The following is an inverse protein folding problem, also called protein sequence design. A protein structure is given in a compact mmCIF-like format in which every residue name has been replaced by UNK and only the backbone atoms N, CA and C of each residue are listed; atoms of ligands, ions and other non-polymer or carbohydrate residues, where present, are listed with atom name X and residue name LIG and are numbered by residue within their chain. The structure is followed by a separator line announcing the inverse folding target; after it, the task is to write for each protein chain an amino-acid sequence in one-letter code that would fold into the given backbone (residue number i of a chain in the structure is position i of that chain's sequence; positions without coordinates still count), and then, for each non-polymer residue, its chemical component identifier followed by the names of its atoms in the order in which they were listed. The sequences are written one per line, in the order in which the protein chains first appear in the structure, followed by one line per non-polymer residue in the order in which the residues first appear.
data_IF_539570739543
#
_entry.id   IF_539570739543
#
_cell.length_a   1.000
_cell.length_b   1.000
_cell.length_c   1.000
_cell.angle_alpha   90.00
_cell.angle_beta   90.00
_cell.angle_gamma   90.00
#
_symmetry.space_group_name_H-M   'P 1'
#
loop_
_entity.id
_entity.type
_entity.pdbx_description
1 polymer ?
#
# COMPACT_ATOMS: atom_id res chain seq x y z
N UNK A 1 3.01 20.11 7.60
CA UNK A 1 3.88 20.78 7.39
C UNK A 1 3.96 21.00 5.40
N UNK A 2 3.40 21.98 4.95
CA UNK A 2 3.62 22.26 3.42
C UNK A 2 5.03 22.63 3.01
N UNK A 3 5.41 21.80 2.41
CA UNK A 3 6.64 22.81 1.74
C UNK A 3 5.67 23.30 0.41
N UNK A 4 5.49 24.75 0.69
CA UNK A 4 5.10 25.80 -0.64
C UNK A 4 6.00 25.17 -2.04
N UNK A 5 5.26 24.54 -3.04
CA UNK A 5 6.04 24.70 -4.38
C UNK A 5 6.49 26.32 -4.45
N UNK A 6 7.84 26.54 -5.08
CA UNK A 6 8.50 27.92 -5.03
C UNK A 6 7.60 28.48 -6.20
N UNK A 7 6.65 29.18 -6.02
CA UNK A 7 6.38 30.54 -6.59
C UNK A 7 6.67 31.87 -6.86
N UNK A 8 8.18 32.13 -6.46
CA UNK A 8 8.77 33.24 -6.50
C UNK A 8 10.24 33.01 -7.69
N UNK A 9 9.91 33.70 -8.90
CA UNK A 9 10.92 33.65 -9.88
C UNK A 9 12.69 34.84 -8.70
N UNK A 10 13.40 33.75 -8.45
CA UNK A 10 14.12 34.11 -7.37
C UNK A 10 14.86 34.09 -6.19
N UNK A 11 14.37 32.47 -5.52
CA UNK A 11 15.23 32.34 -4.84
C UNK A 11 16.39 31.33 -5.07
N UNK A 12 17.26 31.43 -4.42
CA UNK A 12 18.56 30.86 -4.14
C UNK A 12 18.65 29.29 -3.51
N UNK A 13 17.62 28.64 -3.27
CA UNK A 13 17.29 27.26 -2.83
C UNK A 13 17.52 26.20 -4.23
N UNK A 14 18.76 25.71 -4.21
CA UNK A 14 19.46 24.66 -5.14
C UNK A 14 17.73 23.60 -5.00
N UNK A 15 17.22 23.35 -6.43
CA UNK A 15 16.59 22.12 -7.07
C UNK A 15 17.06 21.17 -6.11
N UNK A 16 18.46 20.70 -5.44
CA UNK A 16 18.70 19.93 -4.76
C UNK A 16 18.13 19.62 -3.26
N UNK A 17 17.88 21.05 -2.84
CA UNK A 17 17.91 21.12 -1.44
C UNK A 17 15.87 20.88 -1.38
N UNK A 18 15.36 21.23 -2.58
CA UNK A 18 14.21 21.19 -2.02
C UNK A 18 13.31 19.50 -2.63
N UNK A 19 14.25 18.54 -3.52
CA UNK A 19 14.10 17.68 -3.49
C UNK A 19 15.18 16.87 -2.24
N UNK A 20 15.48 17.64 -1.62
CA UNK A 20 16.37 16.89 -0.51
C UNK A 20 15.26 16.97 0.98
N UNK A 21 14.12 18.06 1.18
CA UNK A 21 13.25 18.08 1.50
C UNK A 21 12.27 17.17 1.24
N UNK A 22 11.96 16.94 0.29
CA UNK A 22 10.96 15.66 -0.35
C UNK A 22 11.15 14.17 0.05
N UNK A 23 12.71 13.89 -0.10
CA UNK A 23 13.25 12.70 0.58
C UNK A 23 12.92 12.73 1.97
N UNK A 24 13.05 13.70 2.81
CA UNK A 24 13.05 13.69 4.49
C UNK A 24 11.49 13.19 4.46
N UNK A 25 10.75 14.54 3.97
CA UNK A 25 9.47 14.24 4.18
C UNK A 25 9.33 13.10 4.11
N UNK A 26 9.41 12.19 2.86
CA UNK A 26 9.35 10.90 2.38
C UNK A 26 9.49 9.90 3.60
N UNK A 27 10.78 10.07 3.93
CA UNK A 27 11.48 8.94 4.95
C UNK A 27 10.24 9.23 6.28
N UNK A 28 10.53 10.08 6.78
CA UNK A 28 9.27 10.77 7.83
C UNK A 28 8.31 9.65 7.79
N UNK A 29 7.27 10.02 6.40
CA UNK A 29 6.33 9.65 6.20
C UNK A 29 6.53 8.04 5.79
N UNK A 30 7.13 7.09 5.25
CA UNK A 30 7.24 5.65 5.75
C UNK A 30 7.87 5.05 7.06
N UNK A 31 8.40 5.96 8.13
CA UNK A 31 8.50 5.91 9.35
C UNK A 31 7.83 6.63 10.14
N UNK A 32 6.43 6.34 9.51
CA UNK A 32 5.12 6.74 10.12
C UNK A 32 4.80 7.78 10.37
N UNK A 33 5.11 8.96 10.77
CA UNK A 33 5.52 10.32 11.14
C UNK A 33 3.85 10.76 10.25
N UNK A 34 3.15 11.30 11.26
CA UNK A 34 2.00 12.27 11.20
C UNK A 34 2.24 13.41 9.87
N UNK A 35 0.97 14.01 9.16
CA UNK A 35 1.47 14.72 7.81
C UNK A 35 1.29 15.72 8.56
N UNK A 36 0.55 16.31 9.70
CA UNK A 36 -0.46 17.21 10.27
C UNK A 36 -0.61 17.19 11.96
N UNK A 37 0.44 16.83 12.37
CA UNK A 37 0.29 16.01 13.80
C UNK A 37 -0.94 15.91 14.66
N UNK A 38 -1.51 14.84 14.23
CA UNK A 38 -2.88 14.49 14.58
C UNK A 38 -3.81 15.67 14.90
N UNK A 39 -4.05 16.25 13.80
CA UNK A 39 -5.20 17.35 13.63
C UNK A 39 -6.09 16.49 13.71
N UNK A 40 -7.61 17.27 14.29
CA UNK A 40 -8.95 16.38 14.63
C UNK A 40 -9.84 16.17 13.05
N UNK A 41 -10.43 15.19 13.51
CA UNK A 41 -11.60 15.22 12.21
C UNK A 41 -12.41 16.24 12.43
N UNK A 42 -12.89 16.84 12.10
CA UNK A 42 -13.90 18.50 11.77
C UNK A 42 -15.54 17.50 11.37
N UNK A 43 -16.44 17.97 11.59
CA UNK A 43 -17.84 18.00 11.33
C UNK A 43 -18.71 18.95 11.59
N UNK A 44 -18.97 19.91 10.50
CA UNK A 44 -20.39 21.18 10.61
C UNK A 44 -21.25 20.88 10.65
N UNK A 45 -22.33 20.98 11.38
CA UNK A 45 -23.36 21.32 11.68
C UNK A 45 -23.96 22.63 10.56
N UNK A 46 -24.61 22.43 9.09
CA UNK A 46 -25.51 23.59 8.38
C UNK A 46 -26.59 23.89 9.53
N UNK A 47 -27.00 24.75 9.56
CA UNK A 47 -27.79 25.46 10.62
C UNK A 47 -29.13 26.13 9.95
N UNK A 48 -28.74 26.12 8.15
CA UNK A 48 -30.05 26.60 7.29
C UNK A 48 -30.26 28.10 7.12
N UNK A 49 -28.99 28.44 7.96
CA UNK A 49 -29.48 30.23 7.68
C UNK A 49 -28.08 30.61 6.81
N UNK A 50 -26.74 29.55 6.53
CA UNK A 50 -26.05 29.65 6.29
C UNK A 50 -24.60 29.78 7.09
N UNK A 51 -25.12 29.89 8.03
CA UNK A 51 -23.66 28.93 8.99
C UNK A 51 -23.56 28.09 9.64
N UNK A 52 -22.80 27.62 9.89
CA UNK A 52 -22.28 25.98 10.73
C UNK A 52 -21.89 25.96 11.88
N UNK A 53 -22.55 25.27 12.97
CA UNK A 53 -21.86 24.28 14.36
C UNK A 53 -20.82 23.99 14.40
N UNK A 54 -20.12 23.51 14.91
CA UNK A 54 -18.84 22.42 14.82
C UNK A 54 -19.57 21.44 15.81
N UNK A 55 -19.85 20.42 15.11
CA UNK A 55 -20.67 19.31 15.80
C UNK A 55 -19.63 18.17 16.14
N UNK A 56 -18.44 17.79 15.91
CA UNK A 56 -17.50 16.94 15.71
C UNK A 56 -17.30 15.87 16.79
N UNK A 57 -17.00 16.84 17.92
CA UNK A 57 -17.19 15.85 19.33
C UNK A 57 -18.96 15.02 19.60
N UNK A 58 -19.39 15.68 19.57
CA UNK A 58 -21.17 15.22 19.57
C UNK A 58 -21.55 14.38 18.81
N UNK A 59 -20.82 14.24 17.63
CA UNK A 59 -21.13 13.04 16.45
C UNK A 59 -20.32 12.19 16.91
N UNK A 60 -19.26 11.92 17.46
CA UNK A 60 -18.31 11.09 18.12
C UNK A 60 -16.94 10.65 16.36
N UNK A 61 -17.10 11.57 16.05
CA UNK A 61 -15.74 11.80 14.55
C UNK A 61 -15.01 12.51 15.01
N UNK A 62 -14.43 13.00 15.90
CA UNK A 62 -13.57 13.70 16.81
C UNK A 62 -12.24 12.95 17.23
N UNK A 63 -11.91 12.22 16.19
CA UNK A 63 -10.87 11.59 16.38
C UNK A 63 -9.33 12.26 16.29
N UNK A 64 -8.01 11.92 17.18
CA UNK A 64 -7.22 12.47 16.89
C UNK A 64 -5.94 11.80 15.67
N UNK A 65 -6.61 11.03 14.50
CA UNK A 65 -6.29 10.25 13.99
C UNK A 65 -5.55 10.59 12.19
N UNK A 66 -4.72 10.42 11.66
CA UNK A 66 -4.11 11.19 10.73
C UNK A 66 -5.08 10.68 9.85
N UNK A 67 -6.13 11.05 9.79
CA UNK A 67 -7.48 11.11 8.43
C UNK A 67 -7.12 11.64 7.16
N UNK A 68 -7.13 11.39 6.35
CA UNK A 68 -6.86 11.89 4.48
C UNK A 68 -7.78 11.60 3.51
N UNK A 69 -8.57 10.55 3.75
CA UNK A 69 -9.64 10.20 3.07
C UNK A 69 -11.03 9.89 3.90
N UNK A 70 -11.94 10.42 3.49
CA UNK A 70 -13.38 10.23 3.91
C UNK A 70 -14.79 9.79 2.66
N UNK A 71 -15.05 8.77 2.94
CA UNK A 71 -15.63 8.30 1.71
C UNK A 71 -17.30 8.08 2.59
N UNK A 72 -18.22 8.68 1.95
CA UNK A 72 -19.62 8.01 2.36
C UNK A 72 -20.91 6.97 1.70
N UNK A 73 -21.10 6.15 2.37
CA UNK A 73 -21.66 5.37 1.56
C UNK A 73 -23.45 4.60 2.53
N UNK A 74 -24.06 4.17 2.47
CA UNK A 74 -24.86 3.30 2.79
C UNK A 74 -24.34 2.21 2.94
N UNK A 75 -23.85 1.40 3.91
CA UNK A 75 -23.05 0.23 3.94
C UNK A 75 -23.51 -1.06 4.46
N UNK A 76 -24.63 -0.77 5.20
CA UNK A 76 -25.22 -1.98 5.65
C UNK A 76 -26.74 -2.20 5.35
N UNK A 77 -27.19 -0.94 4.33
CA UNK A 77 -28.65 -0.91 3.46
C UNK A 77 -29.33 -0.60 4.30
N UNK A 78 -29.50 -0.08 5.46
CA UNK A 78 -30.74 0.48 6.52
C UNK A 78 -31.49 1.91 6.19
N UNK A 79 -30.56 2.53 5.01
CA UNK A 79 -30.84 4.19 4.55
C UNK A 79 -30.37 5.04 5.38
N UNK A 80 -29.03 5.17 6.27
CA UNK A 80 -28.48 6.09 6.77
C UNK A 80 -27.45 6.10 6.09
N UNK A 81 -26.47 7.11 5.88
CA UNK A 81 -25.25 6.88 5.01
C UNK A 81 -24.25 7.33 6.47
N UNK A 82 -23.28 5.91 6.32
CA UNK A 82 -22.14 5.60 7.10
C UNK A 82 -21.27 6.47 6.27
N UNK A 83 -19.84 6.18 7.34
CA UNK A 83 -18.39 7.18 6.81
C UNK A 83 -17.52 5.86 7.14
N UNK A 84 -16.47 6.07 6.14
CA UNK A 84 -15.33 5.28 6.20
C UNK A 84 -14.47 6.73 6.09
N UNK A 85 -13.85 6.15 7.15
CA UNK A 85 -11.95 7.23 7.06
C UNK A 85 -11.06 5.85 6.80
N UNK A 86 -10.14 6.85 5.82
CA UNK A 86 -8.81 6.38 5.95
C UNK A 86 -7.53 7.18 6.71
N UNK A 87 -7.38 6.86 7.15
CA UNK A 87 -6.15 7.12 8.21
C UNK A 87 -4.86 6.81 7.42
N UNK A 88 -3.55 7.63 7.22
CA UNK A 88 -2.31 7.25 7.06
C UNK A 88 -1.50 6.52 8.27
N UNK A 89 -1.75 6.71 9.11
CA UNK A 89 -1.45 5.58 10.19
C UNK A 89 -2.09 5.07 10.95
N UNK A 90 -2.33 4.02 12.22
CA UNK A 90 -2.79 2.95 12.58
C UNK A 90 -4.46 3.95 13.21
N UNK A 91 -5.11 4.09 13.49
CA UNK A 91 -6.03 2.29 12.82
C UNK A 91 -6.26 3.09 11.06
N UNK A 92 -5.59 2.14 9.75
CA UNK A 92 -5.73 2.36 8.65
C UNK A 92 -7.20 2.73 8.05
N UNK A 93 -8.02 1.95 8.61
CA UNK A 93 -9.89 2.39 8.20
C UNK A 93 -10.36 2.00 9.27
N UNK A 94 -11.02 3.16 9.10
CA UNK A 94 -12.34 3.46 10.30
C UNK A 94 -13.61 3.63 9.36
N UNK A 95 -14.38 2.30 10.00
CA UNK A 95 -16.00 2.33 9.61
C UNK A 95 -16.99 2.91 10.93
N UNK A 96 -17.19 4.45 10.49
CA UNK A 96 -18.30 4.60 11.56
C UNK A 96 -19.85 4.58 10.91
N UNK A 97 -20.38 4.03 11.79
CA UNK A 97 -22.10 3.64 11.49
C UNK A 97 -22.70 4.53 12.32
N UNK A 98 -23.61 4.89 11.27
CA UNK A 98 -24.82 5.72 12.08
C UNK A 98 -25.85 5.38 12.33
N UNK A 99 -25.66 4.96 13.22
CA UNK A 99 -26.84 4.03 14.18
C UNK A 99 -27.91 4.74 15.37
N UNK A 100 -27.50 6.55 14.96
CA UNK A 100 -28.69 7.53 15.52
C UNK A 100 -30.08 6.97 15.80
N UNK A 101 -30.43 7.45 16.45
CA UNK A 101 -32.07 6.65 16.88
C UNK A 101 -32.83 8.12 16.06
N UNK A 102 -34.03 7.37 15.80
CA UNK A 102 -35.25 8.65 15.24
C UNK A 102 -35.73 7.86 13.90
N UNK A 103 -37.01 8.61 13.80
CA UNK A 103 -37.78 8.40 12.71
C UNK A 103 -37.54 8.69 11.33
N UNK A 104 -36.13 8.29 10.58
CA UNK A 104 -35.65 9.17 9.34
C UNK A 104 -35.76 8.35 8.22
N UNK A 105 -36.53 9.06 7.24
CA UNK A 105 -37.21 8.94 5.76
C UNK A 105 -35.74 9.25 4.79
N UNK A 106 -36.00 8.42 4.10
CA UNK A 106 -34.57 8.00 3.19
C UNK A 106 -35.24 7.89 1.34
N UNK A 107 -33.96 8.30 0.14
CA UNK A 107 -34.94 7.52 -0.89
C UNK A 107 -33.09 7.79 -1.38
N UNK A 108 -33.29 6.71 -2.61
CA UNK A 108 -31.78 7.37 -3.09
C UNK A 108 -31.97 6.21 -4.24
N UNK A 109 -31.14 6.69 -5.27
CA UNK A 109 -31.21 6.17 -6.60
C UNK A 109 -29.36 5.75 -7.54
N UNK A 110 -29.66 4.36 -7.88
CA UNK A 110 -28.35 3.72 -8.64
C UNK A 110 -29.03 4.31 -10.47
N UNK A 111 -28.16 4.68 -10.72
CA UNK A 111 -28.32 5.20 -12.02
C UNK A 111 -27.09 4.08 -13.24
N UNK A 112 -28.34 4.29 -14.42
CA UNK A 112 -27.42 3.22 -15.35
C UNK A 112 -27.50 3.89 -16.74
N UNK A 113 -26.63 4.32 -17.04
CA UNK A 113 -26.46 4.88 -18.60
C UNK A 113 -26.27 3.81 -19.58
N UNK A 114 -27.31 4.27 -20.86
CA UNK A 114 -26.99 3.89 -21.97
C UNK A 114 -26.74 4.95 -23.15
N UNK A 115 -26.82 6.03 -23.42
CA UNK A 115 -26.21 6.95 -24.40
C UNK A 115 -25.25 7.78 -23.53
N UNK A 116 -25.52 7.71 -22.13
CA UNK A 116 -24.40 8.31 -21.14
C UNK A 116 -23.51 7.40 -21.17
N UNK A 117 -21.99 7.89 -20.21
CA UNK A 117 -21.17 6.46 -19.91
C UNK A 117 -22.07 5.74 -18.97
N UNK A 118 -21.42 4.53 -19.04
CA UNK A 118 -22.90 2.84 -17.92
C UNK A 118 -22.62 3.62 -16.71
N UNK A 119 -21.78 4.57 -16.13
CA UNK A 119 -21.67 4.85 -14.68
C UNK A 119 -22.86 6.38 -14.58
N UNK A 120 -23.07 6.83 -15.72
CA UNK A 120 -24.35 7.86 -15.21
C UNK A 120 -23.25 8.90 -14.90
N UNK A 121 -21.86 9.29 -15.18
CA UNK A 121 -21.14 10.35 -14.21
C UNK A 121 -21.85 11.47 -14.74
N UNK A 122 -22.56 12.32 -13.96
CA UNK A 122 -22.74 13.87 -14.62
C UNK A 122 -24.18 13.67 -14.73
N UNK A 123 -24.68 12.50 -14.27
CA UNK A 123 -26.27 12.86 -14.49
C UNK A 123 -26.75 13.46 -12.88
N UNK A 124 -28.02 14.26 -13.23
CA UNK A 124 -28.54 15.38 -12.19
C UNK A 124 -30.04 14.60 -11.95
N UNK A 125 -30.15 14.28 -10.43
CA UNK A 125 -31.35 14.11 -9.86
C UNK A 125 -31.36 14.96 -9.04
N UNK A 126 -33.50 15.71 -9.54
CA UNK A 126 -33.99 16.33 -8.77
C UNK A 126 -35.16 16.01 -8.39
N UNK A 127 -35.02 15.80 -6.99
CA UNK A 127 -36.23 15.04 -5.79
C UNK A 127 -37.08 15.98 -5.37
N UNK A 128 -38.16 16.19 -5.68
CA UNK A 128 -39.56 17.25 -5.31
C UNK A 128 -40.23 16.30 -3.89
N UNK A 129 -40.07 16.82 -2.84
CA UNK A 129 -40.42 16.02 -2.03
C UNK A 129 -40.94 17.59 -1.04
N UNK A 130 -42.32 17.46 0.04
CA UNK A 130 -42.66 18.59 0.86
C UNK A 130 -42.40 19.81 0.87
N UNK A 131 -42.75 20.29 -0.67
CA UNK A 131 -42.20 21.37 -1.22
C UNK A 131 -41.21 21.46 -1.34
N UNK A 132 -39.98 21.07 -1.01
CA UNK A 132 -38.50 21.38 -1.37
C UNK A 132 -38.34 20.74 -2.86
N UNK A 133 -37.25 21.18 -2.89
CA UNK A 133 -36.46 20.41 -4.20
C UNK A 133 -34.75 20.11 -3.93
N UNK A 134 -34.98 19.25 -3.79
CA UNK A 134 -33.19 18.47 -3.65
C UNK A 134 -32.15 18.29 -5.08
N UNK A 135 -31.26 18.62 -5.06
CA UNK A 135 -30.61 18.29 -6.49
C UNK A 135 -29.09 17.43 -5.42
N UNK A 136 -28.75 16.35 -6.34
CA UNK A 136 -27.70 15.96 -6.32
C UNK A 136 -26.82 15.02 -7.81
N UNK A 137 -25.89 15.04 -7.93
CA UNK A 137 -25.06 14.91 -9.28
C UNK A 137 -24.15 13.67 -9.11
N UNK A 138 -24.43 12.14 -10.52
CA UNK A 138 -23.14 11.74 -10.10
C UNK A 138 -21.96 11.97 -10.45
N UNK A 139 -21.00 11.87 -9.33
CA UNK A 139 -19.44 12.38 -9.54
C UNK A 139 -18.75 10.78 -9.30
N UNK A 140 -17.80 11.11 -10.46
CA UNK A 140 -16.34 10.73 -10.27
C UNK A 140 -14.92 10.81 -9.91
N UNK A 141 -14.68 10.30 -8.72
CA UNK A 141 -13.45 11.76 -8.05
C UNK A 141 -13.67 12.50 -7.26
N UNK A 142 -14.39 11.93 -5.84
CA UNK A 142 -14.44 12.74 -4.60
C UNK A 142 -13.86 12.53 -3.27
N UNK A 143 -13.55 13.11 -2.48
CA UNK A 143 -12.43 13.37 -1.28
C UNK A 143 -11.24 13.00 -2.01
N UNK A 144 -10.46 13.16 -1.13
CA UNK A 144 -8.77 13.05 -1.77
C UNK A 144 -8.16 11.58 -1.16
N UNK A 145 -7.96 11.07 -2.70
CA UNK A 145 -7.53 9.67 -2.70
C UNK A 145 -8.54 8.57 -2.53
N UNK A 146 -9.96 9.34 -2.68
CA UNK A 146 -11.20 8.56 -2.21
C UNK A 146 -11.98 8.53 -3.38
N UNK A 147 -13.18 7.53 -3.26
CA UNK A 147 -14.73 7.43 -3.62
C UNK A 147 -15.86 7.87 -2.85
N UNK A 148 -16.67 8.47 -2.92
CA UNK A 148 -18.27 7.67 -2.15
C UNK A 148 -18.69 7.05 -3.16
N UNK A 149 -19.88 6.59 -2.92
CA UNK A 149 -21.08 5.59 -3.58
C UNK A 149 -20.80 6.67 -4.39
N UNK A 150 -21.63 6.12 -5.67
CA UNK A 150 -22.33 6.64 -6.89
C UNK A 150 -23.65 6.35 -6.56
N UNK A 151 -24.19 6.36 -5.58
CA UNK A 151 -25.77 6.60 -5.23
C UNK A 151 -26.27 7.86 -4.59
N UNK A 152 -27.00 8.10 -5.37
CA UNK A 152 -27.12 9.42 -4.46
C UNK A 152 -28.41 9.50 -4.19
N UNK A 153 -27.99 9.71 -2.72
CA UNK A 153 -29.03 9.96 -1.55
C UNK A 153 -29.44 11.27 -0.82
N UNK A 154 -31.14 11.17 -0.43
CA UNK A 154 -31.65 12.12 -0.51
C UNK A 154 -31.97 11.84 1.17
N UNK A 155 -32.24 12.78 1.90
CA UNK A 155 -32.85 12.68 3.38
C UNK A 155 -34.17 13.39 3.39
N UNK A 156 -35.37 12.51 3.60
CA UNK A 156 -37.10 13.54 3.76
C UNK A 156 -37.14 13.38 5.11
N UNK A 157 -38.25 14.21 5.42
CA UNK A 157 -38.72 14.48 6.75
C UNK A 157 -39.96 13.49 6.83
N UNK A 158 -40.62 13.78 8.05
CA UNK A 158 -41.67 12.83 8.80
C UNK A 158 -42.60 12.75 7.59
N UNK A 159 -43.22 12.19 7.09
CA UNK A 159 -44.52 12.53 6.25
C UNK A 159 -44.23 12.98 4.85
N UNK A 160 -42.80 13.49 4.48
CA UNK A 160 -42.72 13.70 3.30
C UNK A 160 -43.35 12.34 2.13
N UNK A 161 -44.08 13.14 0.77
CA UNK A 161 -44.38 12.20 -0.33
C UNK A 161 -43.08 12.60 -1.40
N UNK A 162 -42.87 11.95 -2.27
CA UNK A 162 -42.03 12.18 -3.06
C UNK A 162 -43.47 12.45 -4.55
N UNK A 163 -43.38 13.82 -4.70
CA UNK A 163 -43.99 14.41 -5.63
C UNK A 163 -43.28 13.78 -7.19
N UNK A 164 -42.14 13.96 -7.27
CA UNK A 164 -41.45 14.39 -8.77
C UNK A 164 -40.28 13.78 -8.50
N UNK A 165 -39.31 12.61 -9.52
CA UNK A 165 -38.12 12.79 -9.20
C UNK A 165 -37.92 12.64 -10.95
N UNK A 166 -36.60 14.06 -11.14
CA UNK A 166 -36.24 14.62 -12.84
C UNK A 166 -34.94 14.24 -12.32
N UNK A 167 -34.44 13.22 -13.64
CA UNK A 167 -33.13 12.70 -14.11
C UNK A 167 -33.02 13.32 -15.15
N UNK A 168 -31.95 14.12 -15.30
CA UNK A 168 -30.76 15.23 -16.26
C UNK A 168 -30.04 14.07 -16.50
N UNK A 169 -30.00 13.59 -17.74
CA UNK A 169 -28.85 12.94 -18.74
C UNK A 169 -27.39 13.42 -19.26
N UNK A 170 -26.31 13.00 -18.83
CA UNK A 170 -24.89 13.27 -19.48
C UNK A 170 -25.40 13.28 -21.11
N UNK A 171 -25.14 14.24 -22.06
CA UNK A 171 -25.16 14.34 -23.80
C UNK A 171 -26.60 13.94 -23.95
N UNK A 172 -27.38 14.03 -23.44
CA UNK A 172 -29.06 14.48 -23.46
C UNK A 172 -30.38 14.00 -22.92
N UNK A 173 -30.89 14.33 -23.01
CA UNK A 173 -32.71 14.06 -22.44
C UNK A 173 -33.03 14.12 -21.00
N UNK A 174 -34.21 13.87 -20.79
CA UNK A 174 -34.53 14.53 -19.24
C UNK A 174 -35.36 13.04 -19.19
N UNK A 175 -36.32 12.44 -17.85
CA UNK A 175 -36.53 11.50 -17.14
C UNK A 175 -37.21 11.92 -16.29
N UNK A 176 -38.45 11.58 -16.53
CA UNK A 176 -38.82 11.73 -15.02
C UNK A 176 -40.01 10.31 -14.49
N UNK A 177 -40.19 10.48 -13.32
CA UNK A 177 -40.05 9.06 -12.69
C UNK A 177 -41.41 10.03 -11.36
N UNK A 178 -42.67 9.13 -11.56
CA UNK A 178 -43.33 9.71 -10.82
C UNK A 178 -43.51 9.39 -9.04
N UNK A 179 -44.43 9.70 -8.60
CA UNK A 179 -44.85 9.35 -6.89
C UNK A 179 -44.03 7.84 -6.87
N UNK A 180 -43.18 7.75 -5.59
CA UNK A 180 -42.37 6.99 -5.66
C UNK A 180 -42.55 6.36 -4.01
N UNK A 181 -42.20 5.27 -3.78
CA UNK A 181 -42.05 5.19 -2.22
C UNK A 181 -40.91 4.85 -1.79
N UNK A 182 -40.95 6.18 -0.78
CA UNK A 182 -39.83 6.59 0.01
C UNK A 182 -38.88 5.26 1.06
N UNK A 183 -38.25 5.49 1.62
CA UNK A 183 -37.45 4.25 2.29
C UNK A 183 -36.69 2.79 1.55
N UNK A 184 -36.10 3.50 0.30
CA UNK A 184 -35.98 2.59 -0.98
C UNK A 184 -34.72 2.81 -1.67
N UNK A 185 -34.23 1.94 -1.60
CA UNK A 185 -32.99 2.26 -2.94
C UNK A 185 -33.27 1.73 -4.44
N UNK A 186 -33.70 2.50 -5.45
CA UNK A 186 -34.30 2.41 -6.61
C UNK A 186 -32.74 2.49 -7.87
N UNK A 187 -32.82 1.18 -8.70
CA UNK A 187 -32.15 1.59 -9.69
C UNK A 187 -32.80 2.15 -11.18
N UNK A 188 -32.75 2.91 -11.86
CA UNK A 188 -33.23 3.50 -13.06
C UNK A 188 -32.27 3.52 -13.93
N UNK A 189 -32.73 2.92 -15.09
CA UNK A 189 -31.92 2.50 -16.31
C UNK A 189 -32.49 3.70 -17.54
N UNK A 190 -30.84 4.32 -17.87
CA UNK A 190 -31.65 5.72 -19.18
C UNK A 190 -32.40 5.18 -20.13
N UNK A 191 -33.68 5.44 -20.54
CA UNK A 191 -34.67 5.65 -21.41
C UNK A 191 -35.71 4.59 -21.28
N UNK A 192 -35.71 4.03 -20.04
CA UNK A 192 -37.20 3.47 -19.25
C UNK A 192 -37.98 4.22 -18.38
N UNK A 193 -38.94 3.56 -18.28
CA UNK A 193 -39.93 4.11 -18.02
C UNK A 193 -40.11 3.59 -16.08
N UNK A 194 -39.50 2.99 -16.00
CA UNK A 194 -39.36 1.96 -14.62
C UNK A 194 -37.94 2.11 -13.94
N UNK A 195 -38.39 2.27 -12.62
CA UNK A 195 -37.59 2.55 -11.41
C UNK A 195 -37.63 1.36 -10.74
N UNK A 196 -36.60 -0.16 -10.78
CA UNK A 196 -36.30 -0.94 -9.85
C UNK A 196 -35.85 -0.86 -8.39
N UNK A 197 -36.88 -1.48 -7.91
CA UNK A 197 -36.43 -1.30 -6.01
C UNK A 197 -35.31 -2.51 -5.77
N UNK A 198 -34.16 -1.72 -5.45
CA UNK A 198 -33.04 -2.83 -5.39
C UNK A 198 -33.48 -3.40 -3.52
N UNK A 199 -33.54 -4.87 -3.86
CA UNK A 199 -33.22 -5.48 -2.10
C UNK A 199 -32.18 -4.72 -1.14
N UNK A 200 -32.73 -4.39 0.40
CA UNK A 200 -31.85 -4.42 0.98
C UNK A 200 -31.21 -5.45 1.09
N UNK A 201 -29.68 -5.44 1.15
CA UNK A 201 -28.94 -6.48 1.88
C UNK A 201 -28.44 -5.83 2.74
N UNK A 202 -28.43 -6.46 4.25
CA UNK A 202 -27.59 -6.18 5.20
C UNK A 202 -26.16 -7.07 5.28
N UNK A 203 -25.19 -6.60 4.67
CA UNK A 203 -23.65 -6.93 5.42
C UNK A 203 -23.51 -7.00 6.61
N UNK A 204 -23.72 -8.06 7.63
CA UNK A 204 -22.88 -9.01 8.42
C UNK A 204 -21.33 -8.31 8.12
N UNK A 205 -21.00 -7.08 8.95
CA UNK A 205 -19.64 -7.34 9.51
C UNK A 205 -19.48 -8.12 11.15
N UNK A 206 -18.65 -9.17 10.49
CA UNK A 206 -18.43 -10.22 11.36
C UNK A 206 -17.34 -9.64 11.77
N UNK A 207 -17.18 -9.19 13.37
CA UNK A 207 -15.99 -9.01 13.91
C UNK A 207 -15.35 -10.09 13.60
N UNK A 208 -14.04 -9.88 12.94
CA UNK A 208 -12.88 -10.87 12.80
C UNK A 208 -12.28 -10.56 14.62
N UNK A 209 -12.12 -11.64 15.45
CA UNK A 209 -10.79 -11.71 16.86
C UNK A 209 -9.70 -10.48 16.06
N UNK A 210 -9.11 -9.50 16.38
CA UNK A 210 -7.64 -9.31 16.00
C UNK A 210 -7.00 -10.03 15.54
N UNK A 211 -6.76 -10.92 14.42
CA UNK A 211 -5.39 -11.27 14.10
C UNK A 211 -4.48 -11.11 14.16
N UNK A 212 -3.36 -11.56 15.06
CA UNK A 212 -2.31 -11.36 15.02
C UNK A 212 -1.53 -11.34 13.75
N UNK A 213 -1.38 -10.09 13.23
CA UNK A 213 -0.76 -10.14 11.77
C UNK A 213 -0.16 -11.55 11.97
N UNK A 214 -0.50 -12.71 10.46
CA UNK A 214 0.42 -13.68 10.41
C UNK A 214 1.71 -13.28 10.31
N UNK A 215 2.66 -14.26 11.19
CA UNK A 215 4.05 -13.94 10.98
C UNK A 215 3.84 -13.62 9.12
N UNK A 216 4.95 -12.84 8.76
CA UNK A 216 4.95 -12.55 7.10
C UNK A 216 5.39 -13.67 6.75
N UNK A 217 4.59 -14.88 6.09
CA UNK A 217 6.36 -15.48 5.78
C UNK A 217 6.65 -14.52 4.47
N UNK A 218 7.30 -15.72 3.90
CA UNK A 218 8.87 -14.84 3.05
C UNK A 218 8.05 -14.59 2.02
N UNK A 219 8.11 -13.34 1.66
CA UNK A 219 8.16 -12.40 0.97
C UNK A 219 9.16 -12.14 -0.20
N UNK A 220 8.96 -13.30 -1.57
CA UNK A 220 9.88 -13.19 -2.68
C UNK A 220 9.77 -11.88 -3.13
N UNK A 221 10.94 -11.40 -3.61
CA UNK A 221 10.94 -10.21 -4.48
C UNK A 221 11.88 -10.50 -5.65
N UNK A 222 11.26 -10.72 -6.99
CA UNK A 222 12.08 -11.08 -8.49
C UNK A 222 12.31 -10.27 -8.61
N UNK A 223 13.91 -9.85 -8.75
CA UNK A 223 14.37 -8.27 -9.87
C UNK A 223 14.15 -8.53 -10.83
N UNK A 224 13.10 -7.75 -11.92
CA UNK A 224 13.00 -7.29 -13.42
C UNK A 224 14.49 -7.07 -13.52
N UNK A 225 15.04 -6.09 -12.96
CA UNK A 225 16.52 -5.82 -13.77
C UNK A 225 17.39 -6.85 -12.85
N UNK A 226 18.53 -7.44 -13.12
CA UNK A 226 19.28 -7.72 -12.14
C UNK A 226 19.95 -6.63 -11.42
N UNK A 227 20.43 -7.01 -10.22
CA UNK A 227 21.04 -5.49 -9.27
C UNK A 227 22.46 -6.60 -8.49
N UNK A 228 23.43 -6.10 -9.70
CA UNK A 228 24.91 -6.11 -9.03
C UNK A 228 25.35 -6.01 -8.14
N UNK A 229 26.18 -6.66 -7.41
CA UNK A 229 26.16 -6.82 -5.77
C UNK A 229 27.74 -5.93 -5.90
N UNK A 230 27.24 -4.77 -5.21
CA UNK A 230 28.54 -4.26 -4.49
C UNK A 230 29.69 -4.85 -4.69
N UNK A 231 30.88 -4.73 -5.10
CA UNK A 231 32.03 -4.89 -4.73
C UNK A 231 32.83 -5.55 -3.71
N UNK A 232 32.47 -4.64 -2.65
CA UNK A 232 33.06 -4.45 -1.49
C UNK A 232 32.33 -5.64 -0.76
N UNK A 233 30.86 -5.90 -1.14
CA UNK A 233 30.14 -7.57 -0.47
C UNK A 233 30.51 -8.59 -1.25
N UNK A 234 31.02 -8.50 -2.75
CA UNK A 234 31.56 -9.22 -3.28
C UNK A 234 32.68 -9.84 -3.13
N UNK A 235 33.62 -9.09 -3.03
CA UNK A 235 35.07 -9.47 -2.31
C UNK A 235 35.07 -9.93 -0.69
N UNK A 236 33.95 -9.52 0.27
CA UNK A 236 33.93 -10.14 1.45
C UNK A 236 33.30 -11.97 1.10
N UNK A 237 32.18 -11.78 0.15
CA UNK A 237 31.95 -13.02 -0.02
C UNK A 237 33.26 -14.16 -0.60
N UNK A 238 33.37 -13.60 -1.99
CA UNK A 238 34.01 -14.93 -2.62
C UNK A 238 35.51 -14.27 -2.90
N UNK A 239 36.13 -13.34 -2.14
CA UNK A 239 37.43 -12.97 -2.62
C UNK A 239 37.51 -12.51 -3.67
N UNK A 240 39.29 -12.65 -3.71
CA UNK A 240 39.11 -12.28 -5.68
C UNK A 240 38.40 -13.20 -6.67
N UNK A 241 38.24 -14.53 -6.27
CA UNK A 241 36.88 -15.00 -6.96
C UNK A 241 35.60 -14.59 -7.34
N UNK A 242 35.17 -14.99 -8.98
CA UNK A 242 33.56 -14.34 -9.01
C UNK A 242 32.70 -15.82 -8.68
N UNK A 243 31.47 -15.96 -8.04
CA UNK A 243 30.61 -17.13 -7.91
C UNK A 243 30.74 -17.79 -9.15
N UNK A 244 30.74 -18.62 -9.09
CA UNK A 244 30.49 -20.12 -10.45
C UNK A 244 29.40 -20.59 -10.31
N UNK A 245 28.40 -20.69 -9.21
CA UNK A 245 27.03 -20.86 -9.13
C UNK A 245 26.45 -20.17 -8.38
N UNK A 246 24.89 -20.10 -8.17
CA UNK A 246 23.97 -19.04 -7.71
C UNK A 246 24.52 -19.53 -6.33
N UNK A 247 24.39 -18.47 -5.36
CA UNK A 247 24.46 -18.18 -4.10
C UNK A 247 23.45 -17.74 -3.60
N UNK A 248 23.37 -18.53 -2.33
CA UNK A 248 21.73 -17.68 -1.47
C UNK A 248 22.95 -17.24 -0.49
N UNK A 249 22.85 -15.97 -0.45
CA UNK A 249 23.38 -14.89 0.88
C UNK A 249 22.22 -14.82 1.65
N UNK A 250 22.77 -15.11 3.15
CA UNK A 250 21.58 -15.15 3.98
C UNK A 250 22.32 -14.22 5.20
N UNK A 251 21.76 -12.89 5.61
CA UNK A 251 21.77 -12.33 6.42
C UNK A 251 20.56 -12.67 7.60
N UNK A 252 21.22 -12.87 9.05
CA UNK A 252 20.94 -12.94 9.62
C UNK A 252 21.58 -12.83 11.37
N UNK A 253 20.67 -13.57 11.83
CA UNK A 253 21.71 -12.59 13.77
C UNK A 253 21.18 -13.43 14.90
N UNK A 254 21.95 -13.64 15.67
CA UNK A 254 21.90 -14.63 17.17
C UNK A 254 20.50 -14.01 17.48
N UNK A 255 19.94 -12.93 17.64
CA UNK A 255 17.89 -13.19 18.36
C UNK A 255 17.62 -13.03 17.48
N UNK A 256 17.32 -13.69 15.76
CA UNK A 256 16.76 -13.76 14.75
C UNK A 256 16.23 -15.27 15.08
N UNK A 257 14.94 -15.61 15.66
CA UNK A 257 14.08 -16.76 15.92
C UNK A 257 13.88 -17.74 14.39
N UNK A 258 13.24 -16.73 13.19
CA UNK A 258 12.91 -17.41 12.31
C UNK A 258 14.67 -17.70 11.50
N UNK A 259 15.49 -17.15 11.28
CA UNK A 259 16.78 -17.50 10.92
C UNK A 259 17.48 -18.82 10.95
N UNK A 260 17.43 -19.58 12.93
CA UNK A 260 17.26 -20.92 13.41
C UNK A 260 16.48 -21.99 12.49
N UNK A 261 15.55 -21.27 12.06
CA UNK A 261 14.29 -22.14 11.50
C UNK A 261 14.62 -22.38 9.72
N UNK A 262 15.29 -21.32 9.37
CA UNK A 262 15.76 -21.35 8.01
C UNK A 262 16.80 -21.70 7.58
N UNK A 263 17.86 -21.59 8.38
CA UNK A 263 19.22 -22.29 7.97
C UNK A 263 18.98 -23.68 8.86
N UNK A 264 17.87 -24.53 9.57
CA UNK A 264 17.92 -25.70 9.56
C UNK A 264 17.15 -26.70 8.92
N UNK A 265 16.30 -25.70 8.36
CA UNK A 265 15.69 -26.26 6.94
C UNK A 265 16.33 -26.55 5.83
N UNK A 266 17.65 -25.50 5.40
CA UNK A 266 18.17 -25.89 4.23
C UNK A 266 19.60 -26.48 4.60
N UNK A 267 19.94 -26.28 5.85
CA UNK A 267 21.03 -27.82 6.56
C UNK A 267 20.17 -28.81 6.05
N UNK A 268 19.16 -29.72 6.55
CA UNK A 268 18.07 -30.89 5.93
C UNK A 268 18.41 -31.22 4.65
N UNK A 269 17.91 -29.41 3.79
CA UNK A 269 17.95 -30.38 2.14
C UNK A 269 19.22 -29.82 1.51
N UNK A 270 20.61 -29.62 2.27
CA UNK A 270 21.82 -29.29 1.39
C UNK A 270 21.92 -29.99 0.48
N UNK A 271 21.90 -30.87 0.30
CA UNK A 271 22.16 -32.03 -1.05
C UNK A 271 21.04 -31.57 -1.96
N UNK A 272 20.16 -31.18 -1.85
CA UNK A 272 19.03 -30.92 -2.60
C UNK A 272 19.34 -29.15 -3.33
N UNK A 273 20.03 -28.31 -2.80
CA UNK A 273 20.23 -27.04 -3.02
C UNK A 273 21.77 -27.54 -3.79
N UNK A 274 22.56 -27.83 -3.16
CA UNK A 274 23.88 -28.57 -3.63
C UNK A 274 23.40 -28.69 -5.43
N UNK A 275 22.75 -30.17 -5.57
CA UNK A 275 22.29 -30.70 -6.95
C UNK A 275 22.00 -29.81 -8.08
N UNK A 276 20.46 -28.88 -7.00
CA UNK A 276 19.96 -27.46 -8.12
C UNK A 276 20.90 -26.43 -8.10
N UNK A 277 22.10 -26.48 -7.75
CA UNK A 277 23.32 -25.36 -8.68
C UNK A 277 23.24 -24.20 -7.94
N UNK A 278 22.63 -24.44 -6.25
CA UNK A 278 22.91 -23.38 -5.22
C UNK A 278 23.98 -23.77 -3.94
N UNK A 279 24.91 -22.85 -4.07
CA UNK A 279 25.31 -22.34 -2.79
C UNK A 279 25.16 -21.53 -1.34
N UNK A 280 25.43 -21.86 -0.35
CA UNK A 280 24.76 -21.08 0.52
C UNK A 280 26.06 -20.20 1.49
N UNK A 281 25.85 -19.40 1.84
CA UNK A 281 26.97 -17.99 2.29
C UNK A 281 26.25 -17.42 3.55
N UNK A 282 26.08 -18.02 4.63
CA UNK A 282 26.07 -16.77 6.16
C UNK A 282 26.61 -15.52 6.26
N UNK A 283 26.21 -14.52 6.25
CA UNK A 283 26.29 -13.22 6.35
C UNK A 283 25.81 -12.32 7.66
N UNK A 284 26.43 -12.87 8.80
CA UNK A 284 26.18 -12.51 9.98
C UNK A 284 26.12 -10.57 10.08
N UNK A 285 25.29 -10.07 10.66
CA UNK A 285 24.90 -8.90 11.35
C UNK A 285 25.21 -8.53 12.61
N UNK A 286 25.15 -9.07 13.38
CA UNK A 286 25.89 -8.82 14.94
C UNK A 286 27.53 -8.31 14.85
N UNK A 287 27.52 -7.49 15.94
CA UNK A 287 28.74 -6.82 15.84
C UNK A 287 29.39 -6.77 17.16
N UNK A 288 28.81 -7.23 18.05
CA UNK A 288 29.03 -7.95 19.64
C UNK A 288 30.13 -8.89 19.72
N UNK A 289 29.60 -9.84 19.61
CA UNK A 289 30.39 -10.88 19.91
C UNK A 289 30.52 -12.17 18.82
N UNK A 290 31.60 -12.08 18.59
CA UNK A 290 32.10 -13.10 17.11
C UNK A 290 32.01 -14.05 17.00
N UNK A 291 32.93 -14.79 18.68
CA UNK A 291 32.67 -15.82 18.65
C UNK A 291 31.40 -16.88 19.09
N UNK A 292 30.20 -16.08 19.81
CA UNK A 292 29.28 -16.62 20.19
C UNK A 292 28.53 -16.38 18.91
N UNK A 293 28.76 -15.69 17.74
CA UNK A 293 28.21 -15.20 16.71
C UNK A 293 28.69 -16.65 15.71
N UNK A 294 29.75 -16.86 15.74
CA UNK A 294 30.41 -17.63 15.01
C UNK A 294 29.45 -19.31 15.77
N UNK A 295 29.90 -19.40 16.56
CA UNK A 295 29.27 -20.92 17.22
C UNK A 295 27.41 -21.14 16.92
N UNK A 296 27.01 -19.83 17.39
CA UNK A 296 25.25 -19.81 17.28
C UNK A 296 25.16 -20.18 15.64
N UNK A 297 25.63 -19.59 14.62
CA UNK A 297 25.63 -20.12 12.82
C UNK A 297 26.21 -21.39 13.12
N UNK A 298 26.97 -22.50 13.32
CA UNK A 298 27.56 -23.24 13.44
C UNK A 298 26.38 -24.42 13.78
N UNK A 299 25.67 -23.99 15.07
CA UNK A 299 24.77 -24.68 15.77
C UNK A 299 23.68 -24.60 14.97
N UNK A 300 23.27 -23.14 14.43
CA UNK A 300 21.63 -23.14 13.50
C UNK A 300 22.13 -23.97 12.10
N UNK A 301 23.00 -23.84 11.51
CA UNK A 301 23.01 -24.26 10.52
C UNK A 301 23.60 -26.33 10.25
N UNK A 302 24.01 -26.60 11.39
CA UNK A 302 24.57 -28.23 11.36
C UNK A 302 25.92 -27.75 10.84
N UNK A 303 26.72 -26.88 10.35
CA UNK A 303 28.17 -26.85 10.19
C UNK A 303 27.88 -27.28 8.75
N UNK A 304 27.04 -26.78 8.32
CA UNK A 304 26.35 -27.19 6.36
C UNK A 304 27.72 -25.94 5.43
N UNK A 305 26.75 -24.54 6.33
CA UNK A 305 27.45 -23.51 5.41
C UNK A 305 28.55 -22.82 5.68
N UNK A 306 29.22 -21.87 4.99
CA UNK A 306 30.50 -21.34 5.58
C UNK A 306 30.03 -19.65 6.12
N UNK A 307 30.41 -18.95 7.19
CA UNK A 307 29.66 -17.51 7.53
C UNK A 307 30.96 -16.65 7.11
N UNK A 308 30.54 -15.43 6.83
CA UNK A 308 31.13 -14.32 6.53
C UNK A 308 30.82 -12.65 7.15
N UNK A 309 31.06 -12.93 8.44
CA UNK A 309 30.74 -11.61 9.54
C UNK A 309 31.05 -10.48 8.97
N UNK A 310 30.38 -9.55 9.08
CA UNK A 310 29.74 -8.20 8.19
C UNK A 310 30.67 -6.97 9.34
N UNK A 311 31.64 -6.63 8.46
CA UNK A 311 31.89 -5.12 9.65
C UNK A 311 30.54 -3.64 9.07
N UNK A 312 30.42 -2.75 9.79
CA UNK A 312 29.67 -1.60 10.38
C UNK A 312 29.41 -1.55 8.56
N UNK A 313 30.70 -0.62 7.66
CA UNK A 313 31.09 -0.22 6.27
C UNK A 313 29.74 -1.46 5.00
N UNK A 314 30.22 -2.86 5.56
CA UNK A 314 29.05 -3.35 4.75
C UNK A 314 27.78 -3.89 5.23
N UNK A 315 27.42 -3.40 6.65
CA UNK A 315 26.01 -3.08 6.82
C UNK A 315 25.41 -2.63 6.37
N UNK A 316 26.01 -0.99 5.88
CA UNK A 316 25.35 0.27 5.39
C UNK A 316 25.19 0.09 3.77
N UNK A 317 26.24 -0.55 3.46
CA UNK A 317 25.94 -0.67 1.66
C UNK A 317 24.80 -1.61 1.45
N UNK A 318 24.88 -3.15 2.24
CA UNK A 318 23.96 -4.04 2.07
C UNK A 318 22.57 -3.58 2.30
N UNK A 319 22.34 -2.57 3.21
CA UNK A 319 21.38 -1.72 3.84
C UNK A 319 20.66 -0.88 3.10
N UNK A 320 21.61 0.21 2.48
CA UNK A 320 21.44 1.23 0.80
C UNK A 320 20.94 0.12 0.34
N UNK A 321 21.38 -0.79 -0.54
CA UNK A 321 20.88 -1.60 -1.52
C UNK A 321 19.65 -2.14 -1.62
N UNK A 322 19.47 -2.52 -0.06
CA UNK A 322 17.93 -3.22 -0.10
C UNK A 322 17.03 -2.43 0.29
N UNK A 323 17.21 -0.79 0.77
CA UNK A 323 16.00 0.28 0.98
C UNK A 323 15.92 0.64 -0.91
N UNK A 324 17.27 0.93 -1.09
CA UNK A 324 16.77 1.83 -2.68
C UNK A 324 15.41 0.63 -3.75
N UNK A 325 15.94 -0.91 -3.28
CA UNK A 325 14.62 -1.71 -4.04
C UNK A 325 13.54 -1.99 -3.71
N UNK A 326 13.09 -1.67 -2.09
CA UNK A 326 12.54 -1.63 -1.26
C UNK A 326 11.19 -0.58 -1.38
N UNK A 327 12.15 1.15 -1.49
CA UNK A 327 11.60 2.43 -1.38
C UNK A 327 10.60 2.83 -0.48
N UNK A 328 10.43 1.60 0.65
CA UNK A 328 10.08 1.77 2.07
C UNK A 328 11.23 1.90 3.26
N UNK A 329 11.29 3.02 4.08
CA UNK A 329 12.24 3.05 4.97
C UNK A 329 12.06 2.44 6.34
N UNK A 330 12.05 1.17 6.07
CA UNK A 330 11.63 0.02 7.22
C UNK A 330 13.26 -0.28 7.74
N UNK A 331 13.37 -0.90 8.94
CA UNK A 331 15.08 -1.59 8.92
C UNK A 331 14.91 -2.64 8.31
N UNK A 332 16.15 -3.13 8.08
CA UNK A 332 16.29 -4.78 7.65
C UNK A 332 15.82 -5.65 8.34
N UNK A 333 14.62 -6.05 7.72
CA UNK A 333 14.58 -7.22 8.27
C UNK A 333 14.65 -8.33 8.14
N UNK A 334 14.83 -9.23 9.26
CA UNK A 334 15.85 -10.60 9.56
C UNK A 334 14.86 -11.73 9.80
N UNK A 335 15.05 -13.20 8.86
CA UNK A 335 16.03 -13.22 7.67
C UNK A 335 15.69 -12.45 6.48
N UNK A 336 17.14 -11.74 5.83
CA UNK A 336 16.83 -11.21 4.44
C UNK A 336 17.88 -12.49 3.61
N UNK A 337 17.07 -12.56 2.34
CA UNK A 337 18.16 -13.65 2.06
C UNK A 337 18.18 -13.18 0.33
N UNK A 338 19.21 -13.03 -0.22
CA UNK A 338 19.54 -12.88 -1.60
C UNK A 338 20.24 -13.43 -2.46
N UNK A 339 18.95 -13.60 -3.39
CA UNK A 339 19.47 -14.91 -4.27
C UNK A 339 20.27 -14.21 -5.30
N UNK A 340 21.74 -14.76 -5.54
CA UNK A 340 22.49 -14.32 -6.47
C UNK A 340 23.01 -14.81 -7.52
N UNK A 341 23.04 -14.65 -8.56
CA UNK A 341 23.01 -15.60 -10.29
C UNK A 341 25.36 -15.69 -10.06
N UNK A 342 25.27 -16.60 -10.90
CA UNK A 342 26.97 -16.76 -11.09
C UNK A 342 27.30 -15.70 -11.28
N UNK A 343 26.78 -14.60 -12.66
CA UNK A 343 27.31 -12.87 -12.43
C UNK A 343 27.86 -12.09 -11.85
N UNK A 344 27.53 -12.84 -10.45
CA UNK A 344 27.31 -12.04 -9.02
C UNK A 344 25.63 -10.53 -9.07
N UNK A 345 24.75 -11.32 -9.59
CA UNK A 345 24.17 -10.09 -9.73
C UNK A 345 22.78 -10.99 -8.94
N UNK A 346 22.15 -9.99 -8.46
CA UNK A 346 20.47 -10.78 -7.22
C UNK A 346 19.87 -10.22 -8.36
N UNK A 347 18.92 -11.25 -8.27
CA UNK A 347 17.82 -12.11 -9.28
C UNK A 347 16.67 -12.22 -8.00
N UNK A 348 16.67 -11.94 -6.76
CA UNK A 348 15.38 -12.26 -5.95
C UNK A 348 15.78 -11.51 -4.62
N UNK A 349 15.15 -11.10 -3.74
CA UNK A 349 15.11 -10.61 -2.03
C UNK A 349 14.23 -11.68 -1.63
N UNK A 350 14.30 -12.50 -0.67
CA UNK A 350 13.00 -12.60 0.28
C UNK A 350 13.74 -11.75 1.45
N UNK A 351 12.27 -11.66 1.77
CA UNK A 351 12.30 -11.06 3.43
C UNK A 351 11.61 -11.69 4.13
N UNK A 352 11.97 -12.12 5.36
CA UNK A 352 12.06 -12.92 6.38
C UNK A 352 11.97 -14.71 5.42
N UNK A 353 11.87 -15.52 6.66
CA UNK A 353 11.95 -17.08 6.50
C UNK A 353 11.91 -17.70 5.21
N UNK A 354 12.58 -18.18 4.35
CA UNK A 354 12.00 -19.29 2.92
C UNK A 354 12.71 -20.57 2.78
N UNK A 355 11.93 -21.30 2.50
CA UNK A 355 12.58 -22.68 2.43
C UNK A 355 13.28 -22.65 1.53
N UNK A 356 14.25 -24.05 1.17
CA UNK A 356 15.27 -24.43 0.55
C UNK A 356 14.69 -24.84 -0.96
N UNK A 357 13.16 -25.06 -1.18
CA UNK A 357 12.27 -25.39 -2.04
C UNK A 357 12.02 -24.47 -2.89
N UNK A 358 12.20 -23.30 -2.16
CA UNK A 358 11.52 -21.69 -2.36
C UNK A 358 13.05 -21.47 -3.92
N UNK A 359 13.89 -21.35 -2.94
CA UNK A 359 15.41 -20.75 -3.75
C UNK A 359 15.21 -22.04 -5.25
N UNK A 360 15.35 -22.87 -5.12
CA UNK A 360 15.26 -24.20 -5.93
C UNK A 360 14.19 -23.58 -7.04
N UNK A 361 13.13 -23.45 -7.07
CA UNK A 361 12.35 -23.05 -7.75
C UNK A 361 11.96 -21.35 -8.02
N UNK A 362 12.49 -20.91 -7.65
CA UNK A 362 13.43 -19.38 -8.20
C UNK A 362 14.55 -19.63 -8.83
N UNK A 363 15.08 -19.96 -8.55
CA UNK A 363 16.49 -20.37 -9.56
C UNK A 363 15.98 -20.91 -10.99
N UNK A 364 15.21 -21.99 -10.78
CA UNK A 364 14.91 -22.66 -12.22
C UNK A 364 13.65 -21.49 -12.64
N UNK A 365 12.93 -20.97 -11.93
CA UNK A 365 11.80 -20.37 -12.86
C UNK A 365 13.24 -19.06 -13.46
N UNK A 366 13.86 -18.36 -12.67
CA UNK A 366 15.05 -17.26 -13.15
C UNK A 366 15.43 -17.55 -14.15
N UNK A 367 16.14 -18.66 -15.06
CA UNK A 367 16.95 -19.05 -15.63
C UNK A 367 15.96 -19.66 -16.95
N UNK A 368 14.33 -19.60 -16.75
CA UNK A 368 13.34 -19.63 -17.59
C UNK A 368 12.73 -18.76 -18.29
N UNK A 369 12.64 -17.45 -17.65
CA UNK A 369 11.85 -16.21 -17.49
C UNK A 369 12.41 -15.00 -17.77
N UNK A 370 12.92 -14.56 -18.87
CA UNK A 370 13.77 -13.54 -19.21
C UNK A 370 13.57 -12.24 -18.81
N UNK A 371 14.37 -11.51 -18.08
CA UNK A 371 14.51 -10.18 -17.25
C UNK A 371 13.14 -9.34 -17.18
N UNK A 372 12.48 -8.77 -18.66
CA UNK A 372 11.31 -8.76 -18.76
C UNK A 372 9.89 -9.02 -18.88
N UNK A 373 9.65 -10.59 -18.61
CA UNK A 373 9.01 -11.10 -18.39
C UNK A 373 8.56 -11.45 -16.49
N UNK A 374 9.36 -11.18 -16.10
CA UNK A 374 9.64 -11.64 -14.58
C UNK A 374 8.38 -10.92 -13.65
N UNK A 375 7.22 -11.49 -13.60
CA UNK A 375 5.68 -10.70 -12.79
C UNK A 375 6.21 -10.96 -11.48
N UNK A 376 5.40 -9.50 -10.61
CA UNK A 376 6.08 -9.75 -9.58
C UNK A 376 4.37 -9.98 -8.51
N UNK A 377 3.71 -10.45 -9.64
CA UNK A 377 1.89 -10.88 -9.00
C UNK A 377 1.44 -11.04 -10.00
N UNK A 378 0.46 -12.34 -9.72
CA UNK A 378 -0.65 -12.67 -11.00
C UNK A 378 -2.24 -11.13 -10.94
N UNK A 379 -1.59 -10.19 -11.17
CA UNK A 379 -2.19 -8.99 -11.23
C UNK A 379 -1.69 -7.86 -12.24
N UNK A 380 -2.34 -7.52 -13.29
CA UNK A 380 -2.26 -6.65 -14.38
C UNK A 380 -1.94 -5.23 -14.13
N UNK A 381 -1.30 -4.69 -12.69
CA UNK A 381 -1.41 -3.59 -12.30
C UNK A 381 0.42 -3.02 -12.22
N UNK A 382 0.83 -2.22 -13.59
CA UNK A 382 2.27 -1.76 -13.97
C UNK A 382 2.34 -0.97 -13.20
N UNK A 383 3.31 -0.45 -12.39
CA UNK A 383 3.89 1.02 -12.30
C UNK A 383 5.45 0.34 -12.70
N UNK A 384 6.00 0.70 -14.16
CA UNK A 384 7.46 0.57 -14.34
C UNK A 384 8.40 1.98 -14.09
N UNK A 385 8.30 1.52 -12.57
CA UNK A 385 9.10 2.73 -12.06
C UNK A 385 10.60 2.30 -12.15
N UNK A 386 11.53 3.02 -13.45
CA UNK A 386 12.67 2.46 -13.28
C UNK A 386 13.93 2.62 -11.89
N UNK A 387 15.09 1.67 -11.79
CA UNK A 387 15.28 1.32 -10.61
C UNK A 387 16.30 3.16 -10.47
N UNK A 388 16.68 3.52 -9.78
CA UNK A 388 17.02 4.68 -9.65
C UNK A 388 18.69 4.36 -9.15
N UNK A 389 19.34 4.01 -10.28
CA UNK A 389 20.91 3.46 -10.26
C UNK A 389 21.76 4.53 -9.66
N UNK A 390 21.57 6.16 -10.13
CA UNK A 390 22.08 7.48 -9.97
C UNK A 390 21.99 7.73 -8.44
N UNK A 391 20.44 7.73 -7.90
CA UNK A 391 20.37 7.90 -6.65
C UNK A 391 20.77 6.52 -6.07
N UNK A 392 21.08 5.74 -5.97
CA UNK A 392 22.06 5.05 -4.77
C UNK A 392 23.34 5.08 -5.05
N UNK A 393 23.83 5.37 -6.34
CA UNK A 393 25.34 5.77 -6.41
C UNK A 393 25.98 6.68 -5.87
N UNK A 394 24.74 7.58 -5.88
CA UNK A 394 24.72 9.24 -4.94
C UNK A 394 24.92 8.91 -3.10
N UNK A 395 24.12 8.06 -3.15
CA UNK A 395 23.91 7.97 -1.35
C UNK A 395 24.87 6.58 -1.33
N UNK A 396 25.56 5.76 -2.08
CA UNK A 396 26.79 4.97 -1.47
C UNK A 396 28.00 5.66 -1.35
N UNK A 397 28.30 7.01 -2.19
CA UNK A 397 29.45 8.16 -2.10
C UNK A 397 29.16 8.77 -0.95
N UNK A 398 28.07 9.27 -0.41
CA UNK A 398 27.40 9.90 0.88
C UNK A 398 28.20 9.37 1.51
N UNK A 399 27.81 8.16 2.14
CA UNK A 399 28.56 7.16 3.24
C UNK A 399 29.54 6.67 2.84
N UNK A 400 30.36 7.20 1.90
CA UNK A 400 31.74 6.92 2.32
C UNK A 400 32.41 5.81 1.13
N UNK A 401 31.31 5.01 0.52
CA UNK A 401 32.13 4.30 -0.26
C UNK A 401 31.91 4.69 -1.87
N UNK A 402 33.00 4.98 -2.56
CA UNK A 402 32.87 5.42 -3.39
C UNK A 402 32.92 3.99 -4.71
N UNK A 403 33.71 3.04 -4.53
CA UNK A 403 33.86 2.46 -5.15
C UNK A 403 32.47 1.20 -5.65
N UNK A 404 32.33 1.28 -4.32
CA UNK A 404 30.25 0.83 -4.55
C UNK A 404 29.75 1.44 -5.44
N UNK A 405 30.13 2.59 -5.46
CA UNK A 405 28.86 3.42 -5.71
C UNK A 405 29.24 3.27 -7.68
N UNK A 406 30.74 2.97 -8.09
CA UNK A 406 30.63 3.10 -9.67
C UNK A 406 30.25 2.28 -10.29
N UNK A 407 29.63 0.71 -9.86
CA UNK A 407 29.13 -0.08 -10.76
C UNK A 407 27.37 0.38 -11.18
N UNK A 408 27.06 1.27 -10.06
CA UNK A 408 25.51 2.13 -10.82
C UNK A 408 25.39 3.40 -11.87
N UNK A 409 26.33 3.65 -11.98
CA UNK A 409 27.04 5.27 -12.32
C UNK A 409 26.35 4.77 -14.22
N UNK A 410 25.32 3.91 -14.51
CA UNK A 410 25.39 3.57 -15.93
C UNK A 410 24.35 4.63 -16.60
#
# INVERSE_FOLDING_TARGET
MASQSPTAAGRTESPRDYVAGWATLNRQMDGGASWSGSERNNAFLNLGDGTFADASAVLGIDFMDDARAVVTTDWDGDGDLDIWLRNRTGPQLRLLRNDMPGDRHWIAFELVGKQANRDAIGARVAVEAGGRRMVRTVTSGDGYLAQSSRRLHFGLAAGDEIDRVTISWPLGGSQVIGPIPVDSLYRIRQGTPEAERIARVRPMLRSAAPASPRPLGSVAVPLRTPLPLPPSIRSHVWGAAAPTRWTALNLWSRTCVPCRAELGDWSKNSEALQQAGIDVVGIGVDDDDPEASAKWFADASGGAFPDRPTSAAHREVIRALILNVRRLDTELVLPTTLLVDDAGAIQVIYLGKTSAMDLIASRAHMAKVAPHQRSLRGGRWFFAMPRDWSGLAAQLRHLGHPEDAAIYDK
#
